data_IF_622021930530
#
_entry.id   IF_622021930530
#
_cell.length_a   1.000
_cell.length_b   1.000
_cell.length_c   1.000
_cell.angle_alpha   90.00
_cell.angle_beta   90.00
_cell.angle_gamma   90.00
#
_symmetry.space_group_name_H-M   'P 1'
#
loop_
_entity.id
_entity.type
_entity.pdbx_description
1 polymer ?
#
# COMPACT_ATOMS: atom_id res chain seq x y z
N UNK A 1 -5.95 5.61 -4.44
CA UNK A 1 -7.26 5.12 -4.24
C UNK A 1 -6.84 3.37 -4.71
N UNK A 2 -7.37 2.97 -4.30
CA UNK A 2 -7.59 1.13 -4.63
C UNK A 2 -7.91 0.66 -5.89
N UNK A 3 -7.59 -0.05 -6.41
CA UNK A 3 -7.38 -1.26 -7.84
C UNK A 3 -8.75 -1.83 -7.78
N UNK A 4 -9.41 -2.05 -8.53
CA UNK A 4 -10.57 -2.21 -9.52
C UNK A 4 -10.76 -3.56 -9.13
N UNK A 5 -9.66 -4.38 -9.80
CA UNK A 5 -9.51 -5.79 -9.96
C UNK A 5 -9.10 -6.46 -8.62
N UNK A 6 -8.31 -5.77 -7.99
CA UNK A 6 -8.02 -6.19 -6.57
C UNK A 6 -8.03 -5.46 -5.99
N UNK A 7 -9.31 -5.03 -5.02
CA UNK A 7 -9.31 -3.95 -3.73
C UNK A 7 -7.97 -3.87 -2.67
N UNK A 8 -7.12 -4.95 -2.55
CA UNK A 8 -5.93 -4.66 -1.31
C UNK A 8 -4.89 -3.87 -1.85
N UNK A 9 -4.82 -3.90 -3.31
CA UNK A 9 -3.75 -2.61 -4.05
C UNK A 9 -4.10 -1.46 -3.84
N UNK A 10 -3.02 -1.00 -3.83
CA UNK A 10 -2.61 0.39 -4.19
C UNK A 10 -2.96 0.73 -5.71
N UNK A 11 -4.17 1.18 -6.46
CA UNK A 11 -4.25 1.25 -7.64
C UNK A 11 -2.91 2.24 -7.76
N UNK A 12 -2.64 2.14 -9.42
CA UNK A 12 -1.38 2.53 -10.25
C UNK A 12 -2.04 3.15 -11.51
N UNK A 13 -1.23 4.71 -11.77
CA UNK A 13 -1.84 5.48 -13.01
C UNK A 13 -0.85 5.14 -13.99
N UNK A 14 -1.23 5.41 -14.91
CA UNK A 14 -0.10 5.41 -16.85
C UNK A 14 -0.08 3.75 -17.06
N UNK A 15 -0.18 2.37 -16.65
CA UNK A 15 -0.29 1.20 -16.63
C UNK A 15 -1.75 0.19 -16.51
N UNK A 16 -2.02 -0.67 -16.75
CA UNK A 16 -3.21 -1.64 -16.44
C UNK A 16 -2.20 -2.86 -16.02
N UNK A 17 -3.30 -3.98 -15.76
CA UNK A 17 -2.85 -5.13 -14.92
C UNK A 17 -1.46 -5.40 -13.55
N UNK A 18 -1.36 -3.94 -12.95
CA UNK A 18 -0.55 -4.15 -12.05
C UNK A 18 -1.22 -3.13 -10.97
N UNK A 19 -1.17 -3.71 -9.81
CA UNK A 19 -1.33 -2.90 -8.95
C UNK A 19 -0.31 -2.63 -7.59
N UNK A 20 -0.08 -1.95 -6.35
CA UNK A 20 0.90 -1.89 -5.59
C UNK A 20 0.34 -2.64 -4.19
N UNK A 21 1.07 -3.77 -3.77
CA UNK A 21 0.88 -4.43 -2.42
C UNK A 21 1.73 -3.50 -1.38
N UNK A 22 0.74 -2.97 -0.14
CA UNK A 22 1.58 -2.55 0.69
C UNK A 22 1.80 -3.51 2.58
N UNK A 23 3.32 -3.54 2.67
CA UNK A 23 3.05 -4.46 3.90
C UNK A 23 3.65 -4.02 4.84
N UNK A 24 3.33 -4.14 6.28
CA UNK A 24 4.48 -3.19 7.38
C UNK A 24 5.87 -4.24 7.46
N UNK A 25 6.65 -3.69 8.52
CA UNK A 25 7.43 -4.01 9.13
C UNK A 25 7.21 -5.70 9.59
N UNK A 26 5.84 -6.40 9.57
CA UNK A 26 5.94 -7.50 10.36
C UNK A 26 5.59 -8.44 8.74
N UNK A 27 5.57 -7.39 7.61
CA UNK A 27 5.32 -8.07 6.52
C UNK A 27 3.54 -8.72 6.07
N UNK A 28 2.66 -8.04 6.93
CA UNK A 28 1.39 -7.91 7.09
C UNK A 28 0.37 -6.65 6.11
N UNK A 29 -0.37 -7.35 5.52
CA UNK A 29 -1.08 -6.80 4.16
C UNK A 29 -1.69 -4.96 5.13
N UNK A 30 -1.57 -3.92 4.77
CA UNK A 30 -1.82 -2.86 5.32
C UNK A 30 -3.16 -2.41 4.06
N UNK A 31 -4.05 -2.29 4.81
CA UNK A 31 -5.46 -2.68 4.43
C UNK A 31 -5.87 -1.17 4.34
N UNK A 32 -5.69 -0.71 3.01
CA UNK A 32 -6.08 0.79 2.64
C UNK A 32 -7.52 1.11 2.96
N UNK A 33 -7.23 2.10 3.61
CA UNK A 33 -8.80 2.98 4.16
C UNK A 33 -9.24 2.17 5.40
N UNK A 34 -8.67 1.85 6.01
CA UNK A 34 -8.42 1.51 7.33
C UNK A 34 -7.65 1.77 8.44
N UNK A 35 -8.08 2.07 10.09
CA UNK A 35 -7.32 1.93 11.11
C UNK A 35 -5.97 1.40 10.95
N UNK A 36 -5.04 1.60 11.13
CA UNK A 36 -3.98 0.16 10.75
C UNK A 36 -4.13 -0.50 12.42
N UNK A 37 -3.59 -1.36 12.78
CA UNK A 37 -3.01 -1.92 14.03
C UNK A 37 -2.21 -0.49 15.19
N UNK A 38 -2.80 -0.52 16.13
CA UNK A 38 -2.16 0.33 17.13
C UNK A 38 -0.90 -0.22 17.08
N UNK A 39 0.41 0.67 17.20
CA UNK A 39 1.46 0.95 17.35
C UNK A 39 2.22 1.19 18.40
N UNK A 40 3.09 0.37 19.34
CA UNK A 40 3.06 1.15 20.84
C UNK A 40 4.55 1.47 20.14
N UNK A 41 5.06 3.02 20.54
CA UNK A 41 6.38 3.77 20.12
C UNK A 41 6.92 3.71 21.01
N UNK A 42 8.05 3.87 21.07
CA UNK A 42 8.78 3.65 22.26
C UNK A 42 9.93 5.11 21.86
N UNK A 43 10.30 5.83 22.90
CA UNK A 43 10.78 7.60 22.48
C UNK A 43 12.56 7.33 21.69
N UNK A 44 12.32 6.18 21.02
CA UNK A 44 13.83 5.83 20.23
C UNK A 44 13.49 4.61 19.63
N UNK A 45 12.08 4.56 19.43
CA UNK A 45 11.58 3.24 18.53
C UNK A 45 10.29 4.21 17.80
N UNK A 46 10.43 5.34 17.08
CA UNK A 46 9.47 6.16 15.88
C UNK A 46 9.83 5.73 14.14
N UNK A 47 10.18 4.89 14.34
CA UNK A 47 10.39 4.93 13.04
C UNK A 47 9.39 3.68 12.42
N UNK A 48 8.55 4.03 11.27
CA UNK A 48 7.49 2.87 10.67
C UNK A 48 8.18 2.63 9.47
N UNK A 49 8.18 0.83 9.31
CA UNK A 49 8.85 0.60 7.70
C UNK A 49 8.13 0.03 7.36
N UNK A 50 7.64 0.29 5.51
CA UNK A 50 6.62 -0.70 4.99
C UNK A 50 7.51 -1.01 3.88
N UNK A 51 6.81 -2.09 3.20
CA UNK A 51 7.36 -2.83 2.00
C UNK A 51 6.21 -2.37 0.64
N UNK A 52 6.35 -2.09 -0.34
CA UNK A 52 5.70 -1.70 -1.80
C UNK A 52 6.06 -2.72 -2.62
N UNK A 53 5.32 -3.79 -3.12
CA UNK A 53 5.58 -4.98 -3.75
C UNK A 53 4.48 -4.37 -5.03
N UNK A 54 5.39 -4.59 -6.32
CA UNK A 54 4.20 -5.08 -7.55
C UNK A 54 3.71 -6.17 -7.48
N UNK A 55 2.18 -6.27 -7.72
CA UNK A 55 1.56 -7.47 -7.99
C UNK A 55 0.45 -7.69 -9.18
N UNK A 56 0.69 -8.52 -10.12
CA UNK A 56 -0.54 -8.89 -10.87
C UNK A 56 -2.10 -8.64 -11.04
N UNK A 57 -2.41 -7.95 -11.75
CA UNK A 57 -4.08 -8.11 -11.66
C UNK A 57 -4.47 -8.66 -12.53
N UNK A 58 -5.97 -8.94 -12.32
CA UNK A 58 -6.78 -9.52 -13.68
C UNK A 58 -6.81 -9.31 -14.71
N UNK A 59 -6.45 -7.76 -15.40
CA UNK A 59 -6.52 -7.11 -16.17
C UNK A 59 -5.12 -7.04 -17.27
N UNK A 60 -5.28 -6.49 -18.51
CA UNK A 60 -4.37 -7.40 -19.12
C UNK A 60 -2.79 -5.82 -18.61
N UNK A 61 -2.01 -7.13 -18.96
CA UNK A 61 -0.52 -6.35 -18.64
C UNK A 61 -0.42 -4.65 -19.83
N UNK A 62 -0.59 -4.13 -19.79
CA UNK A 62 0.56 -2.53 -20.81
C UNK A 62 1.15 -2.29 -19.73
N UNK A 63 2.46 -2.07 -20.00
CA UNK A 63 3.62 -1.87 -19.46
C UNK A 63 3.81 -0.09 -19.81
N UNK A 64 4.55 0.21 -18.97
CA UNK A 64 4.87 1.96 -19.35
C UNK A 64 5.16 2.40 -17.90
N UNK A 65 5.77 3.99 -17.99
CA UNK A 65 6.08 4.52 -16.52
C UNK A 65 4.24 4.68 -15.66
N UNK A 66 4.79 4.45 -14.28
CA UNK A 66 3.45 4.24 -13.87
C UNK A 66 3.76 5.12 -12.37
N UNK A 67 2.76 6.03 -11.74
CA UNK A 67 2.76 6.61 -10.63
C UNK A 67 1.44 5.72 -9.54
N UNK A 68 1.65 6.26 -8.45
CA UNK A 68 0.79 5.82 -7.31
C UNK A 68 0.94 7.35 -6.17
N UNK A 69 0.14 7.19 -5.66
CA UNK A 69 -0.33 8.31 -4.75
C UNK A 69 -1.27 7.45 -3.53
N UNK A 70 -0.70 7.76 -2.31
CA UNK A 70 -0.93 7.22 -0.93
C UNK A 70 -1.12 8.00 -0.05
N UNK A 71 -2.21 8.56 0.72
CA UNK A 71 -2.28 9.20 1.68
C UNK A 71 -1.83 8.10 3.20
N UNK A 72 -1.29 8.93 3.87
CA UNK A 72 -0.96 8.19 4.96
C UNK A 72 -1.30 9.65 6.54
N UNK A 73 -1.54 8.81 7.38
CA UNK A 73 -2.68 8.98 8.26
C UNK A 73 -2.31 9.03 9.43
N UNK A 74 -1.52 9.49 10.80
CA UNK A 74 -0.69 9.20 11.86
C UNK A 74 -2.16 9.93 13.13
N UNK A 75 -2.76 9.17 13.85
CA UNK A 75 -2.62 9.41 14.63
C UNK A 75 -2.83 8.94 16.32
N UNK A 76 -3.04 9.36 17.41
CA UNK A 76 -2.04 9.58 18.73
C UNK A 76 -2.85 9.20 19.23
N UNK A 77 -3.06 8.68 20.56
CA UNK A 77 -4.13 8.90 22.25
C UNK A 77 -4.12 8.94 22.68
#
# INVERSE_FOLDING_TARGET
MRDVDNPQLVKVEGVSGLGLRLVDAQGEDVRLGSKGKPLFLRPEQNTLSYAVIPERTLANLNSGSYMAVVDFNLSYE
#
